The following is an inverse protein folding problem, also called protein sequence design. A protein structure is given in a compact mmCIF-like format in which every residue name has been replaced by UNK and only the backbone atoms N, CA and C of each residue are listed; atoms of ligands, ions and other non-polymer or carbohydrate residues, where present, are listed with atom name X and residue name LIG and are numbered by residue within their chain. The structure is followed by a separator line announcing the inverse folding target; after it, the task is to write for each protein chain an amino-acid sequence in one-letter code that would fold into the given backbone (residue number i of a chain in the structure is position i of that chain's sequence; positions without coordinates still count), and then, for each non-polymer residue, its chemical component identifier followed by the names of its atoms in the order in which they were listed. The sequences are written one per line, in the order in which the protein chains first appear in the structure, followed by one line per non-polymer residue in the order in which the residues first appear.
data_IF_037149452283
#
_entry.id   IF_037149452283
#
_cell.length_a   1.000
_cell.length_b   1.000
_cell.length_c   1.000
_cell.angle_alpha   90.00
_cell.angle_beta   90.00
_cell.angle_gamma   90.00
#
_symmetry.space_group_name_H-M   'P 1'
#
loop_
_entity.id
_entity.type
_entity.pdbx_description
1 polymer ?
#
# COMPACT_ATOMS: atom_id res chain seq x y z
N UNK A 1 15.44 -10.35 -23.29
CA UNK A 1 14.09 -10.10 -22.72
C UNK A 1 14.18 -9.63 -21.54
N UNK A 2 13.36 -8.34 -21.66
CA UNK A 2 13.11 -7.84 -20.59
C UNK A 2 12.23 -8.33 -18.82
N UNK A 3 12.97 -8.81 -17.87
CA UNK A 3 12.30 -9.41 -16.49
C UNK A 3 11.41 -8.20 -16.04
N UNK A 4 10.50 -8.54 -15.91
CA UNK A 4 9.25 -7.93 -14.89
C UNK A 4 9.13 -8.45 -13.47
N UNK A 5 9.48 -7.24 -12.36
CA UNK A 5 9.66 -7.13 -11.08
C UNK A 5 8.23 -6.05 -10.87
N UNK A 6 6.87 -6.63 -10.19
CA UNK A 6 5.44 -5.83 -9.43
C UNK A 6 5.91 -5.53 -8.03
N UNK A 7 6.14 -3.91 -7.60
CA UNK A 7 5.96 -4.11 -6.41
C UNK A 7 4.39 -4.10 -6.49
N UNK A 8 4.07 -4.90 -5.59
CA UNK A 8 2.80 -5.22 -4.92
C UNK A 8 2.02 -4.42 -3.47
N UNK A 9 3.07 -3.67 -2.88
CA UNK A 9 2.71 -3.23 -1.86
C UNK A 9 1.49 -2.52 -1.78
N UNK A 10 0.93 -1.81 -2.97
CA UNK A 10 -0.72 -1.43 -2.54
C UNK A 10 -1.32 -2.00 -3.66
N UNK A 11 -0.81 -3.26 -4.03
CA UNK A 11 -2.53 -4.02 -4.90
C UNK A 11 -2.58 -5.34 -4.37
N UNK A 12 -1.39 -5.98 -3.56
CA UNK A 12 -1.99 -7.21 -2.81
C UNK A 12 -2.89 -7.27 -1.79
N UNK A 13 -2.60 -6.13 -0.79
CA UNK A 13 -4.05 -5.52 0.13
C UNK A 13 -5.27 -5.37 -0.53
N UNK A 14 -5.37 -4.70 -1.36
CA UNK A 14 -6.38 -4.38 -1.86
C UNK A 14 -7.58 -4.78 -2.95
N UNK A 15 -6.54 -5.77 -4.15
CA UNK A 15 -7.01 -6.29 -5.00
C UNK A 15 -6.91 -7.93 -4.96
N UNK A 16 -7.50 -8.44 -5.86
CA UNK A 16 -6.74 -10.15 -6.08
C UNK A 16 -5.66 -9.58 -7.07
N UNK A 17 -4.70 -10.54 -6.66
CA UNK A 17 -3.52 -10.81 -7.75
C UNK A 17 -2.54 -12.39 -8.03
N UNK A 18 -2.69 -12.22 -9.09
CA UNK A 18 -2.57 -13.53 -9.97
C UNK A 18 -1.34 -13.47 -10.43
N UNK A 19 -0.27 -14.35 -10.27
CA UNK A 19 0.73 -14.25 -10.48
C UNK A 19 1.24 -15.46 -11.85
N UNK A 20 -0.13 -15.86 -12.06
CA UNK A 20 0.40 -16.70 -13.26
C UNK A 20 -0.46 -16.54 -14.68
N UNK A 21 -1.78 -15.76 -14.03
CA UNK A 21 -2.09 -14.80 -14.84
C UNK A 21 -1.30 -13.77 -15.73
N UNK A 22 -0.93 -13.11 -14.64
CA UNK A 22 0.29 -11.95 -15.06
C UNK A 22 1.35 -12.32 -15.95
N UNK A 23 1.45 -13.30 -15.63
CA UNK A 23 3.19 -13.91 -15.88
C UNK A 23 3.93 -13.18 -15.72
N UNK A 24 4.03 -12.90 -14.37
CA UNK A 24 5.35 -11.87 -14.09
C UNK A 24 6.18 -12.31 -13.71
N UNK A 25 7.47 -11.62 -13.44
CA UNK A 25 8.54 -12.40 -13.28
C UNK A 25 8.68 -12.53 -12.15
N UNK A 26 8.52 -11.03 -11.18
CA UNK A 26 8.78 -11.24 -9.54
C UNK A 26 7.67 -10.42 -8.99
N UNK A 27 7.67 -10.69 -7.61
CA UNK A 27 6.05 -9.35 -7.00
C UNK A 27 6.88 -9.25 -5.38
N UNK A 28 6.83 -8.46 -5.02
CA UNK A 28 6.73 -7.91 -3.71
C UNK A 28 6.10 -7.49 -3.08
N UNK A 29 5.67 -7.24 -2.13
CA UNK A 29 4.72 -6.70 -0.92
C UNK A 29 5.10 -6.43 0.70
N UNK A 30 4.51 -6.37 1.53
CA UNK A 30 5.07 -5.57 2.57
C UNK A 30 3.21 -6.35 3.81
N UNK A 31 3.87 -7.00 4.65
CA UNK A 31 2.26 -7.98 5.47
C UNK A 31 1.88 -6.36 6.27
N UNK A 32 2.78 -5.70 6.32
CA UNK A 32 1.52 -4.27 7.24
C UNK A 32 0.91 -3.78 6.71
N UNK A 33 1.00 -3.62 5.27
CA UNK A 33 -0.14 -3.30 4.39
C UNK A 33 -1.50 -4.15 4.02
N UNK A 34 -1.27 -5.28 4.69
CA UNK A 34 -2.67 -5.83 4.37
C UNK A 34 -2.76 -6.72 5.90
N UNK A 35 -3.20 -5.73 7.11
CA UNK A 35 -3.66 -6.07 8.12
C UNK A 35 -2.19 -7.05 9.09
N UNK A 36 -1.63 -7.69 8.54
CA UNK A 36 -0.33 -8.28 8.95
C UNK A 36 1.00 -7.27 10.04
N UNK A 37 1.95 -8.03 10.82
CA UNK A 37 3.00 -7.25 11.01
C UNK A 37 3.78 -6.31 10.75
N UNK A 38 4.30 -5.23 11.19
CA UNK A 38 5.55 -4.72 10.94
C UNK A 38 7.27 -5.57 10.67
N UNK A 39 8.26 -5.22 10.01
CA UNK A 39 9.06 -5.77 9.50
C UNK A 39 9.27 -6.89 9.22
N UNK A 40 8.59 -7.24 8.53
CA UNK A 40 8.42 -8.63 7.33
C UNK A 40 7.61 -8.39 6.02
N UNK A 41 8.35 -8.92 4.85
CA UNK A 41 7.26 -8.56 3.53
C UNK A 41 7.60 -10.15 2.76
N UNK A 42 6.75 -10.13 1.44
CA UNK A 42 7.16 -12.03 0.40
C UNK A 42 8.07 -10.95 -0.59
N UNK A 43 9.10 -11.89 -1.00
CA UNK A 43 9.09 -12.24 -2.27
C UNK A 43 8.70 -13.17 -2.82
N UNK A 44 7.73 -13.21 -4.16
CA UNK A 44 7.49 -14.18 -5.03
C UNK A 44 8.37 -14.22 -6.22
N UNK A 45 8.95 -15.22 -6.80
CA UNK A 45 9.30 -15.49 -7.91
C UNK A 45 9.29 -16.51 -9.22
N UNK A 46 9.42 -16.41 -9.95
CA UNK A 46 9.81 -18.08 -10.75
C UNK A 46 10.66 -18.67 -10.36
N UNK A 47 10.50 -20.12 -10.30
CA UNK A 47 11.29 -20.65 -9.79
C UNK A 47 13.08 -20.81 -10.60
N UNK A 48 12.81 -20.83 -11.45
CA UNK A 48 14.00 -20.79 -12.32
C UNK A 48 14.56 -19.16 -11.90
N UNK A 49 14.45 -18.37 -11.94
CA UNK A 49 15.02 -17.07 -12.07
C UNK A 49 15.54 -17.15 -10.50
N UNK A 50 15.46 -17.50 -9.26
CA UNK A 50 15.37 -17.66 -7.99
C UNK A 50 16.77 -19.01 -8.05
N UNK A 51 16.84 -20.00 -8.42
CA UNK A 51 18.22 -21.04 -9.00
C UNK A 51 19.03 -20.20 -9.66
N UNK A 52 18.91 -19.35 -10.57
CA UNK A 52 20.10 -18.50 -10.75
C UNK A 52 20.59 -17.53 -10.01
N UNK A 53 19.82 -16.84 -9.75
CA UNK A 53 19.89 -15.48 -8.73
C UNK A 53 20.99 -15.94 -7.76
N UNK A 54 22.33 -15.03 -7.30
CA UNK A 54 22.93 -15.10 -5.85
C UNK A 54 22.21 -14.93 -4.97
N UNK A 55 22.72 -15.36 -3.67
CA UNK A 55 22.06 -14.85 -2.62
C UNK A 55 22.27 -13.37 -2.37
N UNK A 56 21.32 -12.45 -1.66
CA UNK A 56 21.52 -11.00 -1.33
C UNK A 56 22.21 -10.97 -0.21
N UNK A 57 21.81 -11.65 1.00
CA UNK A 57 22.20 -11.77 2.59
C UNK A 57 23.40 -12.94 2.56
N UNK A 58 24.06 -13.21 3.47
CA UNK A 58 24.68 -14.45 3.82
C UNK A 58 24.60 -14.74 5.66
N UNK A 59 24.64 -16.03 5.77
CA UNK A 59 24.56 -16.31 7.54
C UNK A 59 23.70 -17.67 7.69
N UNK A 60 23.35 -18.16 8.93
CA UNK A 60 23.08 -19.55 9.22
C UNK A 60 21.85 -19.68 8.13
N UNK A 61 21.88 -21.10 7.98
CA UNK A 61 20.83 -21.78 7.36
C UNK A 61 20.77 -21.81 5.72
N UNK A 62 21.24 -20.41 5.37
CA UNK A 62 21.18 -20.23 3.69
C UNK A 62 22.84 -20.58 3.08
N UNK A 63 23.63 -21.32 4.00
CA UNK A 63 24.91 -21.84 3.26
C UNK A 63 24.83 -23.51 3.82
N UNK A 64 24.69 -23.95 2.40
CA UNK A 64 24.92 -25.77 2.61
C UNK A 64 26.37 -26.22 2.70
N UNK A 65 27.38 -25.68 2.43
CA UNK A 65 28.73 -25.76 2.72
C UNK A 65 29.21 -24.49 2.58
N UNK A 66 30.51 -24.31 3.75
CA UNK A 66 31.30 -23.20 3.47
C UNK A 66 32.83 -23.52 3.80
N UNK A 67 33.65 -23.44 2.81
CA UNK A 67 35.51 -23.52 2.91
C UNK A 67 36.13 -21.85 3.35
N UNK A 68 37.12 -22.10 3.29
CA UNK A 68 37.85 -20.74 3.17
C UNK A 68 37.82 -19.80 1.59
N UNK A 69 37.66 -20.73 0.77
CA UNK A 69 37.99 -20.51 -0.74
C UNK A 69 36.11 -20.39 -1.58
N UNK A 70 35.18 -20.83 -1.17
CA UNK A 70 33.91 -21.17 -1.65
C UNK A 70 32.82 -21.46 -0.23
N UNK A 71 31.67 -21.31 -1.17
CA UNK A 71 30.74 -21.46 -0.24
C UNK A 71 29.57 -22.77 -1.32
N UNK A 72 29.01 -23.43 -0.67
CA UNK A 72 27.33 -23.56 -1.59
C UNK A 72 26.51 -23.18 -0.40
N UNK A 73 25.51 -22.58 -1.55
CA UNK A 73 24.25 -22.23 -1.65
C UNK A 73 23.10 -23.41 -1.18
N UNK A 74 22.23 -23.55 0.19
CA UNK A 74 21.22 -24.25 0.52
C UNK A 74 20.02 -24.60 -0.28
N UNK A 75 19.46 -25.03 -0.58
CA UNK A 75 18.31 -24.97 -1.61
C UNK A 75 17.18 -24.25 -1.60
N UNK A 76 16.23 -23.21 -2.27
CA UNK A 76 15.13 -22.89 -2.03
C UNK A 76 14.06 -23.31 -1.08
N UNK A 77 13.49 -22.27 0.14
CA UNK A 77 13.65 -20.60 -0.31
C UNK A 77 14.87 -20.46 0.47
N UNK A 78 15.79 -21.29 0.97
CA UNK A 78 16.59 -21.17 2.00
C UNK A 78 17.79 -20.75 2.14
N UNK A 79 17.81 -20.56 0.27
CA UNK A 79 19.44 -19.76 -0.08
C UNK A 79 19.17 -18.47 -0.23
N UNK A 80 17.66 -17.78 0.43
CA UNK A 80 17.80 -16.31 0.31
C UNK A 80 16.73 -16.08 2.17
N UNK A 81 17.16 -17.20 2.78
CA UNK A 81 16.41 -16.75 4.14
C UNK A 81 18.09 -17.59 5.27
N UNK A 82 18.88 -15.80 5.31
CA UNK A 82 20.00 -15.49 5.92
C UNK A 82 19.73 -15.65 7.44
N UNK A 83 20.09 -16.99 8.07
CA UNK A 83 20.00 -16.55 10.14
C UNK A 83 18.50 -16.83 9.91
N UNK A 84 18.14 -17.00 11.65
CA UNK A 84 17.16 -17.07 12.03
C UNK A 84 16.02 -16.33 11.19
N UNK A 85 14.98 -16.06 11.08
CA UNK A 85 14.10 -15.41 10.42
C UNK A 85 12.63 -14.93 11.58
N UNK A 86 12.34 -13.64 10.88
CA UNK A 86 10.93 -12.93 11.98
C UNK A 86 10.15 -14.21 12.06
N UNK A 87 10.26 -15.11 12.84
CA UNK A 87 9.45 -16.35 13.16
C UNK A 87 8.01 -15.91 13.51
N UNK A 88 7.56 -14.83 14.52
CA UNK A 88 6.12 -14.89 14.76
C UNK A 88 5.81 -13.69 13.53
N UNK A 89 6.87 -13.19 13.21
CA UNK A 89 5.92 -12.07 11.79
C UNK A 89 5.57 -12.77 10.85
N UNK A 90 6.25 -13.82 10.58
CA UNK A 90 5.77 -14.89 9.58
C UNK A 90 4.91 -15.62 9.91
N UNK A 91 4.37 -15.88 11.17
CA UNK A 91 2.93 -16.92 11.33
C UNK A 91 2.07 -15.87 11.11
N UNK A 92 1.63 -14.84 11.97
CA UNK A 92 1.40 -13.47 11.98
C UNK A 92 0.86 -13.43 10.29
N UNK A 93 1.64 -13.02 9.59
CA UNK A 93 1.69 -12.46 8.24
C UNK A 93 0.65 -13.85 7.23
N UNK A 94 0.90 -15.03 7.27
CA UNK A 94 0.06 -16.42 7.13
C UNK A 94 -1.69 -15.84 7.81
N UNK A 95 -1.35 -15.74 8.91
CA UNK A 95 -2.46 -15.51 9.87
C UNK A 95 -3.77 -13.99 8.77
N UNK A 96 -3.07 -13.03 8.84
CA UNK A 96 -3.72 -12.03 8.15
C UNK A 96 -3.85 -12.37 6.52
N UNK A 97 -2.85 -12.79 6.01
CA UNK A 97 -3.62 -12.99 4.66
C UNK A 97 -4.49 -14.20 4.24
N UNK A 98 -4.53 -15.20 5.13
CA UNK A 98 -6.18 -15.98 5.68
C UNK A 98 -7.38 -15.54 6.14
N UNK A 99 -6.99 -14.10 6.56
CA UNK A 99 -8.22 -13.65 6.80
C UNK A 99 -8.89 -12.48 5.67
N UNK A 100 -8.01 -12.15 5.35
CA UNK A 100 -8.26 -11.60 4.47
C UNK A 100 -8.92 -12.69 2.81
N UNK A 101 -8.44 -13.70 2.83
CA UNK A 101 -8.78 -14.59 1.69
C UNK A 101 -10.30 -15.43 2.25
N UNK A 102 -10.30 -15.43 3.51
CA UNK A 102 -12.06 -15.60 4.38
C UNK A 102 -13.12 -14.37 3.97
N UNK A 103 -12.71 -13.22 3.76
CA UNK A 103 -13.68 -12.02 3.13
C UNK A 103 -13.44 -12.13 2.04
N UNK A 104 -12.58 -12.79 0.88
CA UNK A 104 -12.37 -12.51 -0.58
C UNK A 104 -12.21 -11.38 -1.06
N UNK A 105 -10.99 -11.32 -1.56
CA UNK A 105 -10.29 -10.41 -2.41
C UNK A 105 -11.11 -9.66 -3.21
N UNK A 106 -11.92 -10.34 -3.87
CA UNK A 106 -13.11 -9.55 -4.93
C UNK A 106 -13.97 -8.80 -4.08
N UNK A 107 -14.23 -9.11 -2.65
CA UNK A 107 -15.42 -8.69 -2.03
C UNK A 107 -14.26 -7.32 -1.54
N UNK A 108 -13.15 -7.43 -1.15
CA UNK A 108 -12.37 -6.12 -0.47
C UNK A 108 -12.45 -5.05 -1.76
N UNK A 109 -12.25 -5.22 -3.04
CA UNK A 109 -11.95 -4.34 -4.17
C UNK A 109 -13.38 -3.89 -4.25
N UNK A 110 -14.67 -4.51 -4.15
CA UNK A 110 -15.64 -3.95 -4.25
C UNK A 110 -16.35 -3.04 -3.35
N UNK A 111 -15.81 -3.49 -2.03
CA UNK A 111 -16.15 -2.85 -0.84
C UNK A 111 -14.82 -1.11 -0.71
N UNK A 112 -14.14 -0.96 -1.40
CA UNK A 112 -13.41 -0.56 -1.50
C UNK A 112 -13.29 0.88 -2.63
N UNK A 113 -13.98 0.12 -3.87
CA UNK A 113 -14.23 0.98 -4.99
C UNK A 113 -15.76 1.81 -4.79
N UNK A 114 -16.44 0.87 -4.25
CA UNK A 114 -17.83 1.17 -3.48
C UNK A 114 -17.78 2.55 -2.44
N UNK A 115 -16.68 2.71 -1.68
CA UNK A 115 -16.63 3.59 -0.50
C UNK A 115 -15.92 4.80 -1.66
N UNK A 116 -14.82 4.98 -2.21
CA UNK A 116 -14.39 5.32 -3.07
C UNK A 116 -15.09 6.34 -3.98
N UNK A 117 -15.88 5.60 -4.91
CA UNK A 117 -16.93 6.15 -5.93
C UNK A 117 -17.63 7.08 -4.82
N UNK A 118 -18.56 6.52 -3.90
CA UNK A 118 -18.94 7.73 -2.84
C UNK A 118 -18.28 8.99 -1.98
N UNK A 119 -17.66 8.85 -1.91
CA UNK A 119 -16.40 9.84 -1.45
C UNK A 119 -15.45 10.62 -2.46
N UNK A 120 -15.76 10.35 -3.74
CA UNK A 120 -15.69 11.41 -4.84
C UNK A 120 -16.79 11.50 -5.28
N UNK A 121 -17.67 11.18 -5.44
CA UNK A 121 -19.03 12.06 -5.40
C UNK A 121 -19.30 13.27 -4.16
N UNK A 122 -18.72 12.76 -3.19
CA UNK A 122 -18.89 14.00 -1.81
C UNK A 122 -17.93 14.94 -2.21
N UNK A 123 -16.62 14.81 -2.74
CA UNK A 123 -15.80 15.67 -2.85
C UNK A 123 -16.46 16.60 -3.88
N UNK A 124 -17.13 16.23 -4.63
CA UNK A 124 -17.76 17.12 -6.17
C UNK A 124 -18.51 18.35 -5.42
N UNK A 125 -19.12 18.05 -4.26
CA UNK A 125 -19.98 18.93 -3.39
C UNK A 125 -18.92 20.10 -3.15
N UNK A 126 -17.59 19.75 -2.59
CA UNK A 126 -16.90 20.95 -1.97
C UNK A 126 -16.32 21.54 -2.88
N UNK A 127 -16.57 23.17 -3.26
CA UNK A 127 -16.30 24.36 -4.03
C UNK A 127 -14.86 24.60 -4.13
N UNK A 128 -13.89 24.25 -3.18
CA UNK A 128 -12.43 25.10 -3.03
C UNK A 128 -11.51 23.81 -2.67
N UNK A 129 -12.04 22.32 -3.13
CA UNK A 129 -11.37 21.00 -2.92
C UNK A 129 -11.27 20.40 -4.18
N UNK A 130 -9.71 20.41 -4.47
CA UNK A 130 -9.22 20.33 -5.63
C UNK A 130 -9.00 18.61 -5.53
N UNK A 131 -9.47 17.61 -5.90
CA UNK A 131 -9.00 15.55 -6.33
C UNK A 131 -7.99 15.81 -7.31
N UNK A 132 -6.57 15.23 -6.78
CA UNK A 132 -5.75 14.96 -7.54
C UNK A 132 -5.73 13.70 -8.30
N UNK A 133 -5.26 13.30 -9.65
CA UNK A 133 -5.48 12.06 -10.29
C UNK A 133 -7.42 11.79 -11.06
N UNK A 134 -7.40 10.55 -11.34
CA UNK A 134 -8.85 10.38 -12.48
C UNK A 134 -9.82 10.07 -11.17
N UNK A 135 -10.86 10.89 -11.88
CA UNK A 135 -12.34 10.82 -10.99
C UNK A 135 -13.44 9.59 -11.17
N UNK A 136 -12.37 8.29 -11.55
CA UNK A 136 -12.97 7.04 -12.15
C UNK A 136 -12.58 6.21 -10.89
N UNK A 137 -13.60 5.70 -10.15
CA UNK A 137 -13.29 4.89 -8.68
C UNK A 137 -12.57 3.39 -9.26
N UNK A 138 -12.88 2.94 -10.26
CA UNK A 138 -12.34 2.58 -10.80
C UNK A 138 -11.00 1.73 -11.67
N UNK A 139 -10.46 2.84 -11.48
CA UNK A 139 -9.21 3.52 -11.94
C UNK A 139 -8.69 3.71 -10.81
N UNK A 140 -8.52 3.59 -9.39
CA UNK A 140 -8.60 4.27 -7.99
C UNK A 140 -8.11 3.24 -7.05
N UNK A 141 -7.09 3.04 -6.46
CA UNK A 141 -7.09 2.20 -5.33
C UNK A 141 -7.88 3.28 -4.14
N UNK A 142 -8.19 3.02 -2.92
CA UNK A 142 -9.22 3.29 -2.41
C UNK A 142 -8.74 4.68 -1.16
N UNK A 143 -8.08 5.56 -2.10
CA UNK A 143 -7.14 7.07 -2.02
C UNK A 143 -7.67 8.01 -2.68
N UNK A 144 -7.59 9.18 -2.04
CA UNK A 144 -8.57 10.42 -2.45
C UNK A 144 -7.25 11.26 -2.00
N UNK A 145 -6.04 12.02 -3.35
CA UNK A 145 -5.31 12.84 -2.73
C UNK A 145 -6.08 14.01 -3.49
N UNK A 146 -5.21 15.19 -2.36
CA UNK A 146 -6.46 16.46 -2.67
C UNK A 146 -5.91 17.54 -2.06
N UNK A 147 -6.17 18.74 -2.32
CA UNK A 147 -5.62 20.00 -2.23
C UNK A 147 -6.66 21.28 -1.66
N UNK A 148 -6.08 21.95 -1.53
CA UNK A 148 -7.25 23.15 -1.03
C UNK A 148 -6.79 24.40 -1.36
N UNK A 149 -7.52 25.33 -2.46
CA UNK A 149 -7.35 26.65 -3.12
C UNK A 149 -6.32 27.71 -2.16
N UNK A 150 -6.63 27.61 -0.61
CA UNK A 150 -5.80 28.74 0.15
C UNK A 150 -5.40 28.18 1.34
N UNK A 151 -5.73 26.96 1.84
CA UNK A 151 -5.27 25.82 3.20
C UNK A 151 -4.48 25.20 2.45
N UNK A 152 -3.04 25.19 3.62
CA UNK A 152 -1.55 24.15 3.18
C UNK A 152 -2.84 22.87 3.66
N UNK A 153 -2.29 21.33 2.91
CA UNK A 153 -2.89 20.37 3.09
C UNK A 153 -2.25 20.23 5.11
N UNK A 154 -0.97 20.70 5.36
CA UNK A 154 -0.60 20.46 7.00
C UNK A 154 -1.64 21.21 7.68
N UNK A 155 -2.00 21.83 6.97
CA UNK A 155 -3.12 22.96 8.49
C UNK A 155 -3.98 22.07 8.46
N UNK A 156 -4.97 21.34 7.38
CA UNK A 156 -5.96 20.86 6.92
C UNK A 156 -5.96 19.57 7.75
N UNK A 157 -4.38 19.07 7.48
CA UNK A 157 -4.21 17.54 8.44
C UNK A 157 -4.56 17.63 10.05
N UNK A 158 -3.58 19.02 10.54
CA UNK A 158 -4.09 19.09 12.30
C UNK A 158 -5.11 19.99 12.21
N UNK A 159 -6.07 20.34 11.46
CA UNK A 159 -7.53 20.99 11.63
C UNK A 159 -8.33 19.41 12.15
N UNK A 160 -7.85 18.80 11.19
CA UNK A 160 -8.89 17.33 10.94
C UNK A 160 -8.44 16.18 11.93
N UNK A 161 -7.49 16.00 12.49
CA UNK A 161 -6.67 15.47 13.56
C UNK A 161 -7.21 15.92 14.94
N UNK A 162 -7.91 17.22 15.71
CA UNK A 162 -8.01 17.87 16.53
C UNK A 162 -9.44 17.25 16.58
N UNK A 163 -10.28 16.77 15.20
CA UNK A 163 -11.89 16.12 15.61
C UNK A 163 -11.23 14.11 15.59
N UNK A 164 -10.33 13.85 15.59
CA UNK A 164 -10.23 12.59 15.37
C UNK A 164 -9.93 11.91 13.98
N UNK A 165 -9.83 12.70 13.01
CA UNK A 165 -9.66 12.18 11.70
C UNK A 165 -8.05 11.99 11.05
N UNK A 166 -7.91 11.32 11.07
CA UNK A 166 -6.51 10.67 10.40
C UNK A 166 -6.41 11.01 8.70
N UNK A 167 -6.02 11.99 8.53
CA UNK A 167 -5.31 11.71 7.44
C UNK A 167 -3.96 12.22 7.21
N UNK A 168 -3.54 11.90 5.65
CA UNK A 168 -1.62 11.88 5.77
C UNK A 168 -1.59 13.06 4.25
N UNK A 169 -0.74 14.09 5.07
CA UNK A 169 -0.14 15.17 4.49
C UNK A 169 1.47 15.33 4.03
N UNK A 170 1.82 16.11 2.48
CA UNK A 170 2.70 16.00 2.16
C UNK A 170 3.22 15.33 0.65
N UNK A 171 4.19 14.71 0.48
CA UNK A 171 4.34 14.12 -0.79
C UNK A 171 3.92 12.54 -1.43
N UNK A 172 3.71 11.71 -0.24
CA UNK A 172 2.87 10.78 0.20
C UNK A 172 3.99 9.38 -0.84
N UNK A 173 5.15 9.72 -0.26
CA UNK A 173 6.10 8.90 -1.18
C UNK A 173 6.46 9.05 -2.52
N UNK A 174 5.79 9.95 -3.21
CA UNK A 174 5.89 10.31 -4.63
C UNK A 174 6.05 11.48 -4.78
N UNK A 175 6.83 12.22 -4.43
CA UNK A 175 7.40 13.58 -5.21
C UNK A 175 7.32 14.23 -6.19
N UNK A 176 8.10 13.43 -7.40
CA UNK A 176 8.25 13.72 -8.63
C UNK A 176 6.45 13.55 -9.38
N UNK A 177 5.54 12.82 -9.11
CA UNK A 177 3.91 12.76 -9.19
C UNK A 177 3.57 13.38 -8.58
N UNK A 178 3.60 14.44 -7.51
CA UNK A 178 2.51 15.27 -6.71
C UNK A 178 3.63 16.68 -7.86
N UNK A 179 4.59 17.00 -8.24
CA UNK A 179 5.05 18.17 -8.52
C UNK A 179 4.62 18.41 -9.98
N UNK A 180 4.63 17.00 -10.63
CA UNK A 180 3.77 17.21 -12.08
C UNK A 180 2.68 17.46 -12.12
N UNK A 181 1.18 17.50 -10.99
CA UNK A 181 0.40 18.01 -11.18
C UNK A 181 0.66 19.95 -10.51
N UNK A 182 1.90 20.39 -10.51
CA UNK A 182 2.13 21.77 -9.93
C UNK A 182 1.71 21.86 -8.50
N UNK A 183 1.86 21.01 -7.83
CA UNK A 183 1.76 21.25 -6.37
C UNK A 183 2.66 21.00 -5.52
N UNK A 184 2.74 21.30 -4.40
CA UNK A 184 4.01 21.47 -3.29
C UNK A 184 3.76 20.51 -2.40
N UNK A 185 2.58 20.04 -1.99
CA UNK A 185 2.13 18.77 -1.33
C UNK A 185 0.80 18.88 -1.40
N UNK A 186 0.13 17.61 -1.15
CA UNK A 186 -1.29 17.27 -0.96
C UNK A 186 -1.91 16.52 0.58
N UNK A 187 -3.45 16.78 0.91
CA UNK A 187 -4.16 15.85 1.72
C UNK A 187 -4.02 14.90 1.30
N UNK A 188 -4.24 13.36 1.80
CA UNK A 188 -4.60 11.98 1.00
C UNK A 188 -4.97 11.38 2.32
N UNK A 189 -6.55 10.92 2.05
CA UNK A 189 -7.89 10.35 2.75
C UNK A 189 -7.09 9.22 1.60
N UNK A 190 -7.05 7.88 3.25
CA UNK A 190 -7.40 6.22 2.64
C UNK A 190 -8.27 5.60 2.77
N UNK A 191 -8.79 5.11 2.41
CA UNK A 191 -10.18 3.36 2.72
C UNK A 191 -9.35 2.35 2.69
N UNK A 192 -10.12 1.29 3.61
CA UNK A 192 -9.15 0.09 3.41
C UNK A 192 -11.02 -0.87 4.43
N UNK A 193 -10.98 -1.96 4.46
CA UNK A 193 -11.75 -2.98 4.86
C UNK A 193 -12.83 -2.27 5.98
N UNK A 194 -12.40 -2.08 6.91
CA UNK A 194 -13.25 -1.38 7.73
C UNK A 194 -13.59 0.11 7.74
N UNK A 195 -13.18 0.87 6.81
CA UNK A 195 -13.67 1.79 6.66
C UNK A 195 -15.17 2.16 6.55
N UNK A 196 -16.54 3.03 6.76
CA UNK A 196 -17.64 2.97 6.41
C UNK A 196 -18.29 4.16 5.59
N UNK A 197 -19.26 4.89 5.07
CA UNK A 197 -19.63 5.78 4.55
C UNK A 197 -20.14 6.93 5.18
N UNK A 198 -20.51 6.30 6.40
CA UNK A 198 -20.60 6.85 7.77
C UNK A 198 -19.24 8.39 7.47
N UNK A 199 -17.94 7.35 7.99
CA UNK A 199 -16.48 8.03 8.38
C UNK A 199 -16.12 8.88 7.18
N UNK A 200 -16.86 9.13 5.67
CA UNK A 200 -16.65 9.46 4.79
C UNK A 200 -17.27 10.73 4.62
N UNK A 201 -18.53 10.55 5.28
CA UNK A 201 -19.79 12.07 5.38
C UNK A 201 -19.11 12.72 6.22
N UNK A 202 -18.36 12.07 8.27
CA UNK A 202 -17.57 12.69 8.81
C UNK A 202 -16.50 13.45 8.34
N UNK A 203 -15.47 12.69 7.31
CA UNK A 203 -14.31 13.76 6.62
C UNK A 203 -14.65 14.98 5.81
N UNK A 204 -16.14 14.96 5.01
CA UNK A 204 -16.26 15.87 4.31
C UNK A 204 -16.93 17.21 5.18
N UNK A 205 -17.66 16.76 6.16
CA UNK A 205 -18.35 17.41 7.13
C UNK A 205 -16.92 18.67 8.00
N UNK A 206 -16.27 17.58 8.23
CA UNK A 206 -15.09 18.33 8.94
C UNK A 206 -13.93 18.91 7.92
N UNK A 207 -13.75 18.85 6.76
CA UNK A 207 -13.14 19.13 5.68
C UNK A 207 -14.06 21.03 5.06
N UNK A 208 -15.20 20.72 5.14
CA UNK A 208 -16.16 22.14 5.33
C UNK A 208 -15.55 22.75 6.41
N UNK A 209 -16.27 22.42 7.73
CA UNK A 209 -15.36 22.95 8.93
C UNK A 209 -13.95 23.88 9.02
N UNK A 210 -13.00 23.07 8.53
CA UNK A 210 -12.02 23.57 8.25
C UNK A 210 -11.78 25.10 7.48
N UNK A 211 -12.91 24.74 6.23
CA UNK A 211 -12.73 25.92 5.57
C UNK A 211 -13.04 26.98 6.17
N UNK A 212 -14.22 26.80 6.71
CA UNK A 212 -15.45 27.56 7.52
C UNK A 212 -14.16 28.49 8.64
N UNK A 213 -13.15 27.70 9.19
CA UNK A 213 -12.30 28.04 10.68
C UNK A 213 -10.97 29.04 9.95
N UNK A 214 -10.84 28.81 8.44
CA UNK A 214 -9.71 29.56 7.83
C UNK A 214 -9.64 30.43 7.04
N UNK A 215 -10.75 30.70 6.07
CA UNK A 215 -11.13 31.35 5.33
C UNK A 215 -12.34 32.17 5.81
#
# INVERSE_FOLDING_TARGET
DAKVLVDGAQSVPHMPVDVLDLDIDFLVFSAHKMLGPTGIGVLYAKLDLLEDMNPYMFGGDMILEVTYEDAKWNRLPYKFEAGTPNISGAISTGVAANYLMKIGMENVWEHENSITKYALEKFRELNNFNVIGDNVSQRRGGVISFTHNKIHPHDIGTILDKQGIAIRTGHHCAMPLIRSYGVVAAARASFYIYNTFQEVDLLVEALQDAEDFMV
#
